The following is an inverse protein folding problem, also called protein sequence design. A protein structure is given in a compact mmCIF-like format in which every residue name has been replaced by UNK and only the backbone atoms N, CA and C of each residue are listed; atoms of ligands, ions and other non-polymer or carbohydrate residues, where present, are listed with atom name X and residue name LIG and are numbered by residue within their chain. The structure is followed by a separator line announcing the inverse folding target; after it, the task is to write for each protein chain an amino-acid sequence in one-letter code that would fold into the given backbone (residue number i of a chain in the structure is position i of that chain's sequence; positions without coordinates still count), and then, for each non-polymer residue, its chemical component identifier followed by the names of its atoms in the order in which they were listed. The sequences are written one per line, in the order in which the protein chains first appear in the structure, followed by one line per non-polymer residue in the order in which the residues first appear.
data_IF_103742981436
#
_entry.id   IF_103742981436
#
_cell.length_a   1.000
_cell.length_b   1.000
_cell.length_c   1.000
_cell.angle_alpha   90.00
_cell.angle_beta   90.00
_cell.angle_gamma   90.00
#
_symmetry.space_group_name_H-M   'P 1'
#
loop_
_entity.id
_entity.type
_entity.pdbx_description
1 polymer ?
#
# COMPACT_ATOMS: atom_id res chain seq x y z
N UNK A 1 3.76 -10.22 -5.96
CA UNK A 1 3.94 -9.31 -7.36
C UNK A 1 4.81 -9.86 -8.50
N UNK A 2 4.02 -9.41 -9.77
CA UNK A 2 5.13 -10.00 -10.75
C UNK A 2 6.36 -9.36 -10.79
N UNK A 3 7.39 -9.87 -11.90
CA UNK A 3 8.57 -9.63 -11.72
C UNK A 3 8.59 -8.35 -12.91
N UNK A 4 9.48 -6.99 -12.61
CA UNK A 4 9.94 -6.33 -13.40
C UNK A 4 11.28 -6.27 -14.03
N UNK A 5 10.68 -6.68 -16.07
CA UNK A 5 12.02 -6.80 -16.64
C UNK A 5 12.77 -5.37 -17.25
N UNK A 6 13.02 -4.48 -16.20
CA UNK A 6 13.87 -3.42 -16.60
C UNK A 6 14.58 -3.25 -15.14
N UNK A 7 16.10 -2.63 -16.12
CA UNK A 7 16.92 -2.79 -15.29
C UNK A 7 17.52 -1.36 -15.17
N UNK A 8 17.73 -0.24 -14.54
CA UNK A 8 18.41 0.94 -14.74
C UNK A 8 17.78 1.95 -15.71
N UNK A 9 15.81 1.23 -15.69
CA UNK A 9 15.01 2.11 -17.09
C UNK A 9 14.85 3.68 -16.38
N UNK A 10 14.62 3.47 -15.24
CA UNK A 10 13.40 4.79 -14.53
C UNK A 10 14.03 5.94 -13.84
N UNK A 11 13.78 7.47 -14.15
CA UNK A 11 14.46 8.40 -13.11
C UNK A 11 13.43 8.17 -12.16
N UNK A 12 12.18 7.81 -12.20
CA UNK A 12 11.51 7.84 -11.41
C UNK A 12 10.29 6.74 -11.04
N UNK A 13 10.06 5.86 -9.60
CA UNK A 13 8.72 5.20 -9.50
C UNK A 13 7.97 5.89 -8.58
N UNK A 14 6.57 5.75 -9.36
CA UNK A 14 6.06 6.36 -7.57
C UNK A 14 5.20 5.06 -7.65
N UNK A 15 4.71 4.82 -6.40
CA UNK A 15 3.78 4.03 -5.67
C UNK A 15 2.69 4.70 -5.12
N UNK A 16 1.33 4.92 -5.31
CA UNK A 16 0.42 5.64 -5.31
C UNK A 16 -1.04 4.95 -4.41
N UNK A 17 -2.07 5.38 -3.47
CA UNK A 17 -3.06 5.44 -3.14
C UNK A 17 -2.58 4.17 -1.62
N UNK A 18 -1.27 3.95 -1.35
CA UNK A 18 -1.04 3.07 -0.25
C UNK A 18 -0.92 1.75 -0.74
N UNK A 19 -0.91 1.75 -1.96
CA UNK A 19 -0.85 -0.44 -2.68
C UNK A 19 0.25 -1.36 -1.61
N UNK A 20 1.46 0.02 -1.38
CA UNK A 20 2.64 -0.77 -0.75
C UNK A 20 1.70 -1.34 0.80
N UNK A 21 2.36 -2.60 0.89
CA UNK A 21 1.65 -3.18 2.24
C UNK A 21 0.87 -4.26 2.23
N UNK A 22 0.07 -4.65 0.72
CA UNK A 22 -0.80 -5.99 0.38
C UNK A 22 -0.46 -6.94 0.40
N UNK A 23 0.88 -7.07 0.38
CA UNK A 23 1.48 -8.57 0.31
C UNK A 23 2.36 -9.14 1.42
N UNK A 24 2.32 -9.84 2.00
CA UNK A 24 3.42 -10.65 2.90
C UNK A 24 5.07 -10.04 2.82
N UNK A 25 5.28 -9.98 4.19
CA UNK A 25 6.79 -8.89 4.74
C UNK A 25 7.66 -9.30 3.72
N UNK A 26 7.71 -10.84 3.12
CA UNK A 26 9.01 -11.41 2.37
C UNK A 26 8.83 -10.44 0.78
N UNK A 27 7.34 -10.77 0.75
CA UNK A 27 7.15 -10.35 -0.84
C UNK A 27 7.20 -8.65 -1.04
N UNK A 28 6.82 -7.85 -0.26
CA UNK A 28 7.12 -6.50 0.04
C UNK A 28 8.53 -6.44 0.39
N UNK A 29 9.69 -6.66 1.11
CA UNK A 29 10.59 -6.54 0.76
C UNK A 29 11.34 -6.90 -0.99
N UNK A 30 11.05 -8.08 -1.96
CA UNK A 30 10.83 -7.91 -3.15
C UNK A 30 10.24 -6.81 -3.85
N UNK A 31 9.62 -6.11 -3.85
CA UNK A 31 8.91 -5.14 -4.35
C UNK A 31 9.88 -3.80 -3.85
N UNK A 32 10.27 -3.68 -2.92
CA UNK A 32 11.30 -2.73 -3.21
C UNK A 32 12.55 -2.54 -3.72
N UNK A 33 13.09 -4.37 -3.62
CA UNK A 33 14.06 -4.53 -4.63
C UNK A 33 14.01 -4.24 -5.91
N UNK A 34 12.77 -5.17 -6.10
CA UNK A 34 12.50 -4.89 -7.94
C UNK A 34 12.80 -3.01 -8.46
N UNK A 35 11.73 -2.72 -7.27
CA UNK A 35 11.88 -1.35 -7.88
C UNK A 35 12.60 -0.50 -7.86
N UNK A 36 14.23 -1.25 -6.75
CA UNK A 36 15.59 -0.04 -6.97
C UNK A 36 15.97 -0.54 -7.87
N UNK A 37 16.09 -1.80 -8.46
CA UNK A 37 16.50 -2.50 -9.84
C UNK A 37 16.19 -1.70 -11.10
N UNK A 38 14.96 -1.08 -11.24
CA UNK A 38 14.20 -0.71 -11.95
C UNK A 38 14.92 0.52 -12.37
N UNK A 39 15.25 1.76 -11.43
CA UNK A 39 15.87 3.26 -11.40
C UNK A 39 17.35 2.86 -11.80
N UNK A 40 17.64 4.27 -12.31
CA UNK A 40 18.92 4.85 -12.59
C UNK A 40 19.61 5.18 -11.71
N UNK A 41 20.58 5.37 -11.62
CA UNK A 41 21.71 6.08 -10.47
C UNK A 41 20.90 7.56 -10.60
N UNK A 42 20.86 7.89 -9.36
CA UNK A 42 20.22 9.47 -8.67
C UNK A 42 18.91 8.95 -9.06
N UNK A 43 18.18 7.89 -9.17
CA UNK A 43 16.31 8.14 -9.27
C UNK A 43 16.04 7.37 -8.31
N UNK A 44 14.50 8.17 -7.80
CA UNK A 44 13.67 8.25 -6.65
C UNK A 44 13.07 7.47 -6.66
N UNK A 45 12.44 6.82 -5.72
CA UNK A 45 10.91 6.28 -5.08
C UNK A 45 10.42 7.21 -4.85
N UNK A 46 8.70 6.87 -5.23
CA UNK A 46 7.78 7.89 -4.11
C UNK A 46 7.41 6.80 -3.96
N UNK A 47 6.99 6.67 -2.45
CA UNK A 47 5.88 5.86 -1.94
C UNK A 47 4.68 6.62 -1.27
N UNK A 48 3.18 6.58 -1.26
CA UNK A 48 2.04 7.39 -0.90
C UNK A 48 1.89 5.95 0.24
N UNK A 49 1.54 6.55 1.35
CA UNK A 49 1.82 5.77 2.63
C UNK A 49 0.38 6.27 3.54
N UNK A 50 -0.66 5.27 4.71
CA UNK A 50 -1.49 6.06 5.48
C UNK A 50 -0.38 6.66 6.66
N UNK A 51 -1.02 7.67 6.90
CA UNK A 51 -0.46 8.19 8.29
C UNK A 51 -1.00 7.31 9.75
N UNK A 52 -0.08 6.38 9.97
CA UNK A 52 -0.40 5.01 10.91
C UNK A 52 -1.09 5.74 12.59
N UNK A 53 -0.05 6.68 12.85
CA UNK A 53 -0.70 7.61 13.69
C UNK A 53 -1.79 7.73 14.28
N UNK A 54 -2.55 9.28 12.85
CA UNK A 54 -3.69 9.36 12.34
C UNK A 54 -5.06 8.18 12.53
N UNK A 55 -4.14 7.18 11.26
CA UNK A 55 -5.47 6.13 11.42
C UNK A 55 -5.96 5.20 12.50
N UNK A 56 -4.95 5.32 13.83
CA UNK A 56 -5.44 3.97 14.96
C UNK A 56 -6.34 5.45 15.76
N UNK A 57 -5.84 6.35 15.37
CA UNK A 57 -6.78 7.50 16.65
C UNK A 57 -8.51 7.69 15.81
N UNK A 58 -8.35 7.55 14.37
CA UNK A 58 -9.73 7.47 13.94
C UNK A 58 -10.12 6.21 13.27
N UNK A 59 -9.78 5.27 13.48
CA UNK A 59 -9.89 4.01 12.99
C UNK A 59 -11.44 3.65 13.46
N UNK A 60 -12.33 3.07 11.97
CA UNK A 60 -13.68 2.61 12.29
C UNK A 60 -13.32 1.14 11.57
N UNK A 61 -14.51 0.59 12.54
CA UNK A 61 -13.99 -1.31 12.11
C UNK A 61 -15.46 -1.32 11.10
N UNK A 62 -16.49 -0.58 10.91
CA UNK A 62 -16.76 -0.35 9.69
C UNK A 62 -17.38 0.99 8.93
N UNK A 63 -17.12 0.83 8.04
CA UNK A 63 -17.71 2.45 6.94
C UNK A 63 -19.41 1.96 6.21
N UNK A 64 -20.37 2.73 6.88
CA UNK A 64 -21.10 2.35 5.94
C UNK A 64 -21.82 3.42 5.40
N UNK A 65 -22.38 3.00 4.14
CA UNK A 65 -22.67 4.17 2.22
C UNK A 65 -23.78 3.66 2.36
N UNK A 66 -24.81 4.57 1.93
CA UNK A 66 -26.16 4.09 0.94
C UNK A 66 -25.59 4.58 -0.15
N UNK A 67 -26.18 3.54 -1.08
CA UNK A 67 -26.12 3.65 -2.57
C UNK A 67 -27.74 2.59 -3.08
N UNK A 68 -28.17 3.31 -4.11
CA UNK A 68 -28.91 3.33 -4.96
C UNK A 68 -30.61 2.49 -4.28
N UNK A 69 -30.21 3.14 -3.09
CA UNK A 69 -31.15 2.77 -1.61
C UNK A 69 -30.93 1.51 -1.01
N UNK A 70 -29.92 0.94 -1.25
CA UNK A 70 -28.94 -0.35 -0.75
C UNK A 70 -27.89 0.23 0.44
N UNK A 71 -27.57 -0.32 1.57
CA UNK A 71 -26.73 -0.03 2.47
C UNK A 71 -25.47 -1.14 1.97
N UNK A 72 -24.58 -0.38 1.86
CA UNK A 72 -23.25 -1.13 1.74
C UNK A 72 -22.48 -0.80 2.87
N UNK A 73 -21.74 -2.13 3.59
CA UNK A 73 -21.45 -1.84 4.90
C UNK A 73 -20.23 -2.60 4.45
N UNK A 74 -19.03 -1.76 4.67
CA UNK A 74 -17.76 -2.26 4.63
C UNK A 74 -16.90 -2.54 5.76
N UNK A 75 -16.88 -3.68 6.28
CA UNK A 75 -15.94 -4.23 7.23
C UNK A 75 -14.62 -4.50 7.21
N UNK A 76 -13.86 -3.78 8.07
CA UNK A 76 -12.30 -4.06 8.38
C UNK A 76 -12.08 -4.51 10.16
N UNK A 77 -10.94 -5.00 9.72
CA UNK A 77 -10.19 -5.35 11.15
C UNK A 77 -8.69 -4.66 11.31
N UNK A 78 -8.14 -3.26 12.25
CA UNK A 78 -7.06 -3.50 12.27
C UNK A 78 -6.15 -3.69 13.06
N UNK A 79 -5.22 -4.96 13.07
CA UNK A 79 -3.97 -5.33 13.67
C UNK A 79 -3.36 -4.18 14.23
N UNK A 80 -2.96 -3.41 14.93
CA UNK A 80 -2.21 -2.63 15.29
C UNK A 80 -1.23 -2.89 15.84
N UNK A 81 -0.51 -4.14 15.70
CA UNK A 81 0.92 -4.79 16.19
C UNK A 81 1.78 -4.86 14.85
N UNK A 82 0.67 -4.69 13.86
CA UNK A 82 1.22 -5.25 12.78
C UNK A 82 1.50 -3.73 11.61
N UNK A 83 0.22 -2.77 11.71
CA UNK A 83 0.04 -1.77 11.43
C UNK A 83 -1.02 -2.48 9.90
N UNK A 84 -1.56 -3.51 10.07
CA UNK A 84 -2.43 -4.10 8.61
C UNK A 84 -3.43 -3.94 8.78
N UNK A 85 -4.71 -3.53 8.11
CA UNK A 85 -5.97 -3.50 7.23
C UNK A 85 -6.18 -4.56 7.01
N UNK A 86 -6.98 -5.66 7.52
CA UNK A 86 -7.78 -7.18 6.82
C UNK A 86 -8.80 -6.39 6.51
N UNK A 87 -9.83 -7.38 6.12
CA UNK A 87 -11.31 -7.20 5.07
C UNK A 87 -11.76 -8.96 5.21
#
# INVERSE_FOLDING_TARGET
MRHLPWTGRFDRVINWFTAFGYFANGDNKRVLSEVVGTLRPGGRFVLDLNHFAWLIRHYQSAIMRELDGDLLIDQSRLDVLTGRAMV
#
